data_IF_059081974477
#
_entry.id   IF_059081974477
#
_cell.length_a   1.000
_cell.length_b   1.000
_cell.length_c   1.000
_cell.angle_alpha   90.00
_cell.angle_beta   90.00
_cell.angle_gamma   90.00
#
_symmetry.space_group_name_H-M   'P 1'
#
loop_
_entity.id
_entity.type
_entity.pdbx_description
1 polymer ?
#
# COMPACT_ATOMS: atom_id res chain seq x y z
N UNK A 1 -3.61 -5.01 19.58
CA UNK A 1 -3.67 -3.29 18.93
C UNK A 1 -2.67 -2.69 18.46
N UNK A 2 -2.11 -2.82 16.95
CA UNK A 2 -0.63 -2.15 16.97
C UNK A 2 -1.01 -2.41 15.48
N UNK A 3 -1.45 -0.61 15.45
CA UNK A 3 -2.04 -0.54 13.96
C UNK A 3 -0.72 -0.27 13.13
N UNK A 4 -0.57 -1.38 12.13
CA UNK A 4 0.48 -1.39 11.40
C UNK A 4 0.55 -0.94 9.86
N UNK A 5 0.55 0.61 10.08
CA UNK A 5 0.18 1.29 8.25
C UNK A 5 1.86 1.31 7.47
N UNK A 6 1.75 1.03 6.66
CA UNK A 6 2.49 1.11 5.80
C UNK A 6 2.65 2.87 4.80
N UNK A 7 3.25 3.61 5.27
CA UNK A 7 3.64 4.86 4.55
C UNK A 7 4.36 4.66 3.41
N UNK A 8 4.18 5.26 2.35
CA UNK A 8 4.81 5.18 1.29
C UNK A 8 5.18 6.70 0.73
N UNK A 9 6.20 7.15 0.41
CA UNK A 9 6.29 8.18 0.04
C UNK A 9 7.54 8.20 -1.33
N UNK A 10 7.01 9.26 -2.63
CA UNK A 10 7.31 9.07 -3.87
C UNK A 10 8.20 10.13 -4.76
N UNK A 11 9.18 10.03 -4.87
CA UNK A 11 10.39 11.25 -5.90
C UNK A 11 9.31 12.07 -6.54
N UNK A 12 9.98 13.40 -6.81
CA UNK A 12 8.95 14.31 -7.78
C UNK A 12 8.78 13.89 -8.97
N UNK A 13 9.35 12.99 -9.90
CA UNK A 13 9.58 12.48 -11.12
C UNK A 13 8.90 11.32 -11.13
N UNK A 14 7.96 10.40 -9.91
CA UNK A 14 7.35 9.65 -10.24
C UNK A 14 6.17 9.48 -10.84
N UNK A 15 5.92 8.77 -11.40
CA UNK A 15 3.95 9.19 -12.25
C UNK A 15 3.13 8.11 -11.41
N UNK A 16 2.70 9.30 -10.69
CA UNK A 16 1.86 8.84 -9.74
C UNK A 16 0.38 8.37 -9.83
N UNK A 17 0.08 8.60 -11.04
CA UNK A 17 -1.15 7.70 -11.97
C UNK A 17 -0.80 6.21 -12.08
N UNK A 18 0.29 5.69 -12.29
CA UNK A 18 1.26 4.29 -12.13
C UNK A 18 1.13 3.54 -10.64
N UNK A 19 1.45 4.45 -9.95
CA UNK A 19 1.29 3.99 -8.43
C UNK A 19 0.42 3.70 -8.27
N UNK A 20 -1.35 4.36 -8.07
CA UNK A 20 -2.34 4.52 -7.83
C UNK A 20 -2.76 3.14 -8.93
N UNK A 21 -2.51 2.34 -9.93
CA UNK A 21 -3.13 1.50 -10.65
C UNK A 21 -1.94 0.48 -10.32
N UNK A 22 -0.85 0.89 -9.90
CA UNK A 22 -0.13 -0.60 -9.15
C UNK A 22 -1.10 -1.33 -7.98
N UNK A 23 -1.31 0.07 -6.94
CA UNK A 23 -1.82 -0.38 -5.92
C UNK A 23 -3.04 -1.16 -6.00
N UNK A 24 -4.10 -0.50 -7.07
CA UNK A 24 -5.30 -1.38 -7.37
C UNK A 24 -5.08 -2.69 -7.99
N UNK A 25 -3.87 -2.72 -8.83
CA UNK A 25 -3.23 -4.25 -9.27
C UNK A 25 -2.98 -5.30 -7.93
N UNK A 26 -2.36 -4.43 -7.14
CA UNK A 26 -2.21 -5.30 -5.89
C UNK A 26 -3.26 -5.74 -4.78
N UNK A 27 -4.61 -5.02 -4.70
CA UNK A 27 -5.68 -5.60 -4.21
C UNK A 27 -6.28 -6.47 -5.17
N UNK A 28 -6.60 -6.01 -6.58
CA UNK A 28 -7.13 -7.12 -7.33
C UNK A 28 -6.43 -8.54 -7.05
N UNK A 29 -5.05 -8.68 -6.99
CA UNK A 29 -4.23 -9.73 -6.83
C UNK A 29 -4.61 -10.22 -5.39
N UNK A 30 -4.73 -9.67 -4.21
CA UNK A 30 -5.04 -10.18 -3.28
C UNK A 30 -6.81 -10.67 -3.18
N UNK A 31 -7.59 -10.21 -3.89
CA UNK A 31 -8.46 -11.11 -4.19
C UNK A 31 -8.75 -12.51 -4.60
N UNK A 32 -7.07 -12.55 -5.28
CA UNK A 32 -7.30 -14.05 -5.80
C UNK A 32 -6.73 -15.02 -4.76
N UNK A 33 -6.52 -14.48 -3.44
CA UNK A 33 -5.79 -14.82 -2.10
C UNK A 33 -6.72 -15.62 -1.02
N UNK A 34 -7.45 -14.12 -1.01
CA UNK A 34 -8.08 -13.91 0.29
C UNK A 34 -9.81 -13.60 -0.21
N UNK A 35 -10.32 -14.11 -1.59
CA UNK A 35 -11.71 -13.86 -1.69
C UNK A 35 -12.03 -12.02 -2.14
N UNK A 36 -12.50 -11.36 -3.04
CA UNK A 36 -13.38 -10.70 -3.42
C UNK A 36 -13.69 -9.50 -2.02
N UNK A 37 -14.95 -10.36 -1.58
CA UNK A 37 -15.41 -9.90 -0.53
C UNK A 37 -14.96 -9.51 0.98
N UNK A 38 -13.97 -10.16 1.10
CA UNK A 38 -12.94 -10.15 2.51
C UNK A 38 -11.51 -8.79 2.41
N UNK A 39 -11.52 -8.91 1.34
CA UNK A 39 -10.91 -7.60 0.58
C UNK A 39 -11.18 -6.44 0.56
N UNK A 40 -12.71 -6.63 -0.09
CA UNK A 40 -13.55 -4.99 0.25
C UNK A 40 -13.78 -5.33 1.61
N UNK A 41 -14.04 -5.88 2.45
CA UNK A 41 -14.10 -5.60 3.80
C UNK A 41 -12.86 -5.23 4.84
N UNK A 42 -11.51 -6.03 4.71
CA UNK A 42 -10.30 -5.95 5.40
C UNK A 42 -9.19 -5.09 4.82
N UNK A 43 -9.39 -5.01 3.50
CA UNK A 43 -8.60 -4.00 2.79
C UNK A 43 -8.84 -2.07 2.65
N UNK A 44 -7.94 -1.90 3.76
CA UNK A 44 -7.69 -0.12 3.32
C UNK A 44 -6.45 0.29 3.36
N UNK A 45 -6.56 0.91 2.38
CA UNK A 45 -5.59 1.82 1.86
C UNK A 45 -6.15 3.29 0.70
N UNK A 46 -5.16 4.05 1.02
CA UNK A 46 -5.39 4.98 0.00
C UNK A 46 -4.06 5.27 -1.01
N UNK A 47 -3.83 6.57 -1.69
CA UNK A 47 -3.24 6.89 -2.98
C UNK A 47 -3.55 8.36 -2.85
N UNK A 48 -2.54 9.32 -2.22
CA UNK A 48 -2.89 10.93 -2.26
C UNK A 48 -1.85 10.99 -3.82
N UNK A 49 -2.42 11.19 -5.13
CA UNK A 49 -1.43 11.13 -5.99
C UNK A 49 -0.84 13.19 -5.89
N UNK A 50 -1.84 13.64 -5.21
CA UNK A 50 -1.37 15.21 -5.03
C UNK A 50 -0.09 15.26 -3.95
N UNK A 51 -0.11 14.33 -2.60
CA UNK A 51 0.34 14.87 -1.96
C UNK A 51 2.15 13.39 -1.87
N UNK A 52 1.85 12.89 -3.24
CA UNK A 52 2.82 11.78 -3.58
C UNK A 52 2.77 11.21 -2.58
N UNK A 53 2.01 10.70 -2.40
CA UNK A 53 1.75 9.45 -0.96
C UNK A 53 0.83 8.21 -0.88
N UNK A 54 1.14 7.16 -0.62
CA UNK A 54 0.10 5.99 -0.42
C UNK A 54 0.32 5.64 0.71
N UNK A 55 -0.68 4.89 1.29
CA UNK A 55 -0.89 4.32 2.52
C UNK A 55 -1.67 2.94 2.03
N UNK A 56 -1.22 2.08 3.37
CA UNK A 56 -1.63 0.73 3.24
C UNK A 56 -1.90 0.32 4.76
N UNK A 57 -3.12 0.05 5.47
CA UNK A 57 -3.16 -0.85 6.62
C UNK A 57 -2.87 -1.99 6.81
N UNK A 58 -1.83 -2.79 7.20
CA UNK A 58 -1.35 -3.71 7.35
C UNK A 58 -1.88 -4.60 8.90
N UNK A 59 -2.62 -4.01 9.45
CA UNK A 59 -3.22 -4.15 10.68
C UNK A 59 -4.23 -6.06 10.46
N UNK A 60 -4.52 -6.46 9.60
CA UNK A 60 -5.13 -7.38 8.83
C UNK A 60 -4.14 -8.26 8.23
N UNK A 61 -4.78 -9.19 7.70
CA UNK A 61 -4.09 -10.76 7.12
C UNK A 61 -4.28 -9.76 5.14
N UNK A 62 -5.75 -9.26 5.04
CA UNK A 62 -5.50 -8.77 4.00
C UNK A 62 -4.92 -7.81 3.54
N UNK A 63 -4.48 -6.50 4.87
CA UNK A 63 -4.14 -5.46 4.45
C UNK A 63 -2.22 -5.75 4.69
N UNK A 64 -2.07 -6.71 5.01
CA UNK A 64 -0.43 -6.95 4.70
C UNK A 64 -0.37 -7.59 3.53
N UNK A 65 -1.02 -8.68 2.91
CA UNK A 65 -0.95 -8.60 1.67
C UNK A 65 -0.98 -8.12 0.22
N UNK A 66 -1.92 -7.40 0.66
CA UNK A 66 -1.63 -5.47 -0.09
C UNK A 66 -0.15 -5.51 -0.12
N UNK A 67 -0.28 -4.99 1.30
CA UNK A 67 1.32 -3.91 1.27
C UNK A 67 2.63 -4.68 0.58
N UNK A 68 2.56 -5.96 0.83
CA UNK A 68 3.65 -6.93 0.62
C UNK A 68 3.46 -7.04 -1.14
N UNK A 69 2.59 -7.28 -1.67
CA UNK A 69 2.18 -7.38 -3.26
C UNK A 69 2.59 -5.48 -3.54
N UNK A 70 2.23 -5.14 -3.37
CA UNK A 70 2.44 -3.35 -3.89
C UNK A 70 3.88 -2.64 -3.72
N UNK A 71 4.29 -3.09 -2.32
CA UNK A 71 5.76 -3.31 -2.27
C UNK A 71 7.05 -3.82 -3.38
N UNK A 72 6.30 -4.94 -3.82
CA UNK A 72 6.93 -5.92 -5.03
C UNK A 72 7.17 -5.40 -6.25
N UNK A 73 5.75 -4.74 -6.46
CA UNK A 73 5.24 -4.56 -7.75
C UNK A 73 5.86 -3.12 -8.01
N UNK A 74 5.91 -2.36 -6.95
CA UNK A 74 6.65 -0.96 -6.94
C UNK A 74 8.31 -1.12 -7.38
N UNK A 75 8.60 -1.92 -6.45
CA UNK A 75 10.17 -2.20 -6.96
C UNK A 75 10.59 -2.78 -8.13
N UNK A 76 9.48 -3.53 -8.89
CA UNK A 76 9.53 -4.37 -10.02
C UNK A 76 9.44 -3.31 -11.47
N UNK A 77 8.46 -2.19 -10.84
CA UNK A 77 8.06 -1.29 -12.09
C UNK A 77 8.38 -0.12 -12.30
N UNK A 78 8.96 0.42 -10.74
CA UNK A 78 9.97 1.80 -10.97
C UNK A 78 10.91 1.95 -10.22
N UNK A 79 11.60 0.59 -9.73
CA UNK A 79 12.82 0.38 -9.62
C UNK A 79 13.41 1.36 -7.73
N UNK A 80 14.18 0.80 -7.38
CA UNK A 80 14.89 1.48 -6.51
C UNK A 80 15.90 2.78 -7.09
N UNK A 81 15.98 3.84 -6.36
CA UNK A 81 15.52 4.86 -4.81
C UNK A 81 13.77 5.18 -5.47
N UNK A 82 12.97 5.08 -6.16
CA UNK A 82 12.12 6.05 -6.97
C UNK A 82 10.79 6.23 -5.64
N UNK A 83 10.84 4.98 -4.41
CA UNK A 83 10.24 5.79 -3.04
C UNK A 83 10.73 5.15 -2.13
N UNK A 84 9.98 5.28 -1.38
CA UNK A 84 10.50 4.95 0.44
C UNK A 84 9.22 4.53 0.58
N UNK A 85 9.19 3.67 1.71
CA UNK A 85 8.53 2.76 2.49
C UNK A 85 9.04 2.62 4.20
N UNK A 86 7.40 2.99 4.85
CA UNK A 86 8.30 3.46 6.72
C UNK A 86 6.93 2.43 6.75
N UNK A 87 7.07 1.71 7.84
CA UNK A 87 5.96 1.68 9.08
C UNK A 87 5.79 2.47 10.34
N UNK A 88 4.64 2.91 9.98
CA UNK A 88 3.97 4.31 10.82
C UNK A 88 4.25 3.60 12.33
N UNK A 89 4.90 4.20 13.19
CA UNK A 89 4.79 4.25 14.84
C UNK A 89 3.15 3.95 15.27
N UNK A 90 3.16 3.13 15.91
CA UNK A 90 2.26 2.92 16.77
C UNK A 90 1.53 4.07 17.87
N UNK A 91 0.55 4.60 16.65
CA UNK A 91 -0.13 5.88 17.57
C UNK A 91 -0.35 5.58 18.98
N UNK A 92 0.11 5.04 19.92
CA UNK A 92 -1.13 4.98 21.17
C UNK A 92 -1.66 6.51 21.56
N UNK A 93 -2.86 6.32 21.30
CA UNK A 93 -3.85 7.96 21.71
C UNK A 93 -3.60 7.57 23.10
N UNK A 94 -2.77 8.90 23.88
CA UNK A 94 -2.66 9.12 25.55
C UNK A 94 -4.17 9.90 26.17
#
# INVERSE_FOLDING_TARGET
>A
MNRSTYDYQFEAETDMSQVEDTLMLAALAAEGLHGRSRVQLEGAFECDCAGRKAQVDASTEVGGAIARIFTALLAATIGEPAFRVERAPDVTLT
#
